data_IF_482277576413
#
_entry.id   IF_482277576413
#
_cell.length_a   1.000
_cell.length_b   1.000
_cell.length_c   1.000
_cell.angle_alpha   90.00
_cell.angle_beta   90.00
_cell.angle_gamma   90.00
#
_symmetry.space_group_name_H-M   'P 1'
#
loop_
_entity.id
_entity.type
_entity.pdbx_description
1 polymer ?
#
# COMPACT_ATOMS: atom_id res chain seq x y z
N UNK A 1 21.82 -0.50 23.02
CA UNK A 1 20.76 -1.38 22.50
C UNK A 1 20.67 -2.32 21.09
N UNK A 2 19.85 -4.19 21.56
CA UNK A 2 20.47 -4.58 20.69
C UNK A 2 19.75 -4.26 19.33
N UNK A 3 19.73 -4.40 17.73
CA UNK A 3 19.22 -4.01 16.89
C UNK A 3 17.77 -4.37 16.97
N UNK A 4 17.01 -5.13 17.53
CA UNK A 4 15.31 -5.99 17.89
C UNK A 4 14.50 -4.52 18.45
N UNK A 5 15.53 -4.74 19.48
CA UNK A 5 14.63 -3.61 20.59
C UNK A 5 14.92 -2.04 20.15
N UNK A 6 15.57 -1.68 19.18
CA UNK A 6 15.77 -0.40 18.90
C UNK A 6 14.27 -0.38 17.72
N UNK A 7 13.83 -1.67 16.75
CA UNK A 7 13.38 -1.35 16.01
C UNK A 7 11.84 -1.27 16.35
N UNK A 8 11.64 -2.56 18.06
CA UNK A 8 10.28 -2.77 19.10
C UNK A 8 9.91 -1.10 19.33
N UNK A 9 11.59 -0.78 19.74
CA UNK A 9 10.79 1.16 20.90
C UNK A 9 9.98 1.87 19.06
N UNK A 10 11.11 2.07 18.00
CA UNK A 10 10.29 2.63 16.67
C UNK A 10 8.77 2.25 16.68
N UNK A 11 8.78 0.80 16.06
CA UNK A 11 7.79 0.45 16.14
C UNK A 11 6.50 1.10 17.19
N UNK A 12 6.71 0.48 18.59
CA UNK A 12 5.66 1.25 19.66
C UNK A 12 5.60 2.69 19.11
N UNK A 13 6.83 3.35 19.20
CA UNK A 13 6.25 5.05 19.30
C UNK A 13 5.65 5.50 17.95
N UNK A 14 5.98 4.91 16.96
CA UNK A 14 4.82 5.04 15.84
C UNK A 14 3.65 4.91 15.82
N UNK A 15 3.88 3.84 16.69
CA UNK A 15 2.26 2.84 16.60
C UNK A 15 1.29 3.99 17.42
N UNK A 16 1.95 4.26 18.90
CA UNK A 16 1.66 5.34 19.77
C UNK A 16 0.70 6.47 19.03
N UNK A 17 2.04 7.17 18.45
CA UNK A 17 1.20 8.65 17.78
C UNK A 17 0.47 8.27 16.84
N UNK A 18 0.41 7.04 15.72
CA UNK A 18 -0.53 7.09 15.07
C UNK A 18 -1.67 6.70 15.90
N UNK A 19 -1.94 5.97 16.61
CA UNK A 19 -3.44 5.90 17.47
C UNK A 19 -3.89 7.26 17.93
N UNK A 20 -2.93 8.04 18.92
CA UNK A 20 -2.96 9.46 19.13
C UNK A 20 -3.45 10.51 17.64
N UNK A 21 -3.06 10.21 16.78
CA UNK A 21 -3.12 11.55 15.67
C UNK A 21 -4.74 11.07 15.22
N UNK A 22 -5.06 9.58 14.80
CA UNK A 22 -6.22 9.29 14.62
C UNK A 22 -7.56 8.90 15.88
N UNK A 23 -7.08 9.63 16.27
CA UNK A 23 -8.37 10.01 18.10
C UNK A 23 -7.99 11.11 18.04
N UNK A 24 -7.48 11.64 17.78
CA UNK A 24 -7.17 13.53 17.51
C UNK A 24 -7.64 13.74 16.32
N UNK A 25 -7.98 13.19 15.05
CA UNK A 25 -9.06 13.79 13.84
C UNK A 25 -10.33 12.60 13.51
N UNK A 26 -10.41 11.98 14.83
CA UNK A 26 -11.76 11.20 14.43
C UNK A 26 -12.58 11.41 15.96
N UNK A 27 -12.18 11.92 16.79
CA UNK A 27 -12.61 11.87 18.31
C UNK A 27 -13.65 13.28 18.38
N UNK A 28 -13.21 14.08 17.51
CA UNK A 28 -14.62 15.37 17.52
C UNK A 28 -15.26 15.17 16.58
N UNK A 29 -15.41 14.49 15.08
CA UNK A 29 -16.26 14.16 14.75
C UNK A 29 -17.39 13.13 14.63
N UNK A 30 -18.44 13.62 13.93
CA UNK A 30 -19.65 13.21 13.63
C UNK A 30 -19.58 12.03 13.05
N UNK A 31 -19.74 10.80 13.38
CA UNK A 31 -20.09 9.52 12.76
C UNK A 31 -21.13 9.69 11.53
N UNK A 32 -22.15 10.12 12.03
CA UNK A 32 -23.36 10.34 10.99
C UNK A 32 -22.90 10.93 9.78
N UNK A 33 -22.19 12.41 10.11
CA UNK A 33 -21.78 13.23 8.83
C UNK A 33 -20.55 12.36 8.47
N UNK A 34 -19.66 12.05 8.67
CA UNK A 34 -18.94 10.89 7.91
C UNK A 34 -19.27 10.35 6.99
N UNK A 35 -20.44 9.42 7.37
CA UNK A 35 -20.98 8.53 6.62
C UNK A 35 -22.20 9.18 5.70
N UNK A 36 -22.48 10.22 5.77
CA UNK A 36 -23.36 10.73 4.57
C UNK A 36 -22.35 11.38 3.86
N UNK A 37 -21.08 11.78 4.05
CA UNK A 37 -20.35 12.21 3.19
C UNK A 37 -19.49 11.20 2.14
N UNK A 38 -19.53 10.26 2.64
CA UNK A 38 -19.00 8.72 1.85
C UNK A 38 -20.58 8.26 0.72
N UNK A 39 -21.13 8.76 0.97
CA UNK A 39 -22.26 8.08 0.36
C UNK A 39 -22.72 9.44 -0.58
N UNK A 40 -22.60 10.68 -0.11
CA UNK A 40 -22.86 11.60 -1.15
C UNK A 40 -21.00 11.75 -2.19
N UNK A 41 -20.06 11.37 -1.92
CA UNK A 41 -19.19 11.04 -2.70
C UNK A 41 -19.25 11.06 -4.22
N UNK A 42 -18.32 12.11 -4.81
CA UNK A 42 -18.35 12.26 -6.23
C UNK A 42 -17.80 11.26 -6.67
N UNK A 43 -18.62 9.79 -7.50
CA UNK A 43 -18.29 8.86 -8.27
C UNK A 43 -17.48 8.90 -9.33
N UNK A 44 -17.35 10.27 -10.08
CA UNK A 44 -16.37 10.75 -11.04
C UNK A 44 -14.69 10.84 -10.25
N UNK A 45 -14.83 10.92 -9.25
CA UNK A 45 -13.44 11.21 -8.20
C UNK A 45 -13.04 10.04 -8.01
N UNK A 46 -13.61 8.85 -7.77
CA UNK A 46 -13.42 7.39 -7.64
C UNK A 46 -13.17 7.16 -8.35
N UNK A 47 -13.67 7.18 -9.50
CA UNK A 47 -12.92 6.26 -11.06
C UNK A 47 -12.10 6.96 -11.24
N UNK A 48 -11.46 7.98 -11.30
CA UNK A 48 -10.51 8.67 -11.82
C UNK A 48 -9.14 8.02 -10.33
N UNK A 49 -9.47 7.92 -9.62
CA UNK A 49 -8.57 7.52 -8.30
C UNK A 49 -8.45 5.89 -8.75
N UNK A 50 -9.23 5.08 -8.96
CA UNK A 50 -9.15 3.98 -9.41
C UNK A 50 -8.38 3.54 -10.26
N UNK A 51 -8.62 4.50 -11.67
CA UNK A 51 -7.51 4.73 -13.10
C UNK A 51 -6.45 4.63 -12.49
N UNK A 52 -6.08 6.24 -12.24
CA UNK A 52 -5.10 6.31 -11.80
C UNK A 52 -4.45 5.27 -10.61
N UNK A 53 -4.59 4.76 -9.67
CA UNK A 53 -4.33 3.76 -9.22
C UNK A 53 -3.61 2.21 -10.09
N UNK A 54 -4.69 1.83 -10.32
CA UNK A 54 -4.06 0.79 -11.63
C UNK A 54 -3.06 0.93 -12.84
N UNK A 55 -3.26 2.55 -12.95
CA UNK A 55 -2.11 2.54 -14.35
C UNK A 55 -0.42 2.73 -13.53
N UNK A 56 -0.73 3.32 -11.74
CA UNK A 56 0.36 3.30 -11.04
C UNK A 56 1.11 1.90 -10.65
N UNK A 57 -0.08 1.22 -10.54
CA UNK A 57 0.50 -0.58 -10.13
C UNK A 57 1.13 -0.97 -11.71
N UNK A 58 1.02 -0.71 -12.87
CA UNK A 58 1.27 -0.70 -14.28
C UNK A 58 2.30 -0.18 -14.89
N UNK A 59 2.61 1.06 -13.95
CA UNK A 59 3.95 1.70 -14.35
C UNK A 59 5.08 1.10 -13.67
N UNK A 60 4.70 0.50 -12.61
CA UNK A 60 5.82 -0.38 -11.60
C UNK A 60 5.92 -1.67 -11.94
N UNK A 61 4.89 -2.38 -12.63
CA UNK A 61 5.58 -3.58 -13.07
C UNK A 61 6.28 -3.30 -14.19
N UNK A 62 5.81 -2.46 -15.54
CA UNK A 62 6.76 -2.49 -16.10
C UNK A 62 8.31 -1.87 -15.82
N UNK A 63 8.52 -0.46 -14.66
CA UNK A 63 10.10 -0.44 -14.33
C UNK A 63 10.33 -1.70 -13.80
N UNK A 64 9.97 -2.80 -13.40
CA UNK A 64 10.51 -3.67 -12.38
C UNK A 64 10.93 -4.63 -13.92
N UNK A 65 10.13 -5.05 -14.99
CA UNK A 65 10.88 -5.26 -16.49
C UNK A 65 12.10 -5.27 -17.23
N UNK A 66 12.39 -3.55 -16.61
CA UNK A 66 13.38 -2.57 -17.38
C UNK A 66 14.14 -2.89 -16.07
N UNK A 67 14.28 -3.14 -14.76
CA UNK A 67 15.49 -3.86 -13.84
C UNK A 67 16.07 -5.33 -13.96
N UNK A 68 15.08 -6.11 -14.54
CA UNK A 68 15.71 -7.85 -15.07
C UNK A 68 16.25 -7.44 -16.01
N UNK A 69 16.23 -6.49 -17.30
CA UNK A 69 16.17 -6.90 -18.44
C UNK A 69 17.87 -6.45 -18.08
N UNK A 70 18.98 -6.32 -17.72
CA UNK A 70 20.14 -6.69 -17.15
C UNK A 70 20.51 -7.40 -16.58
N UNK A 71 19.92 -8.34 -16.32
CA UNK A 71 20.02 -9.57 -15.67
C UNK A 71 20.09 -10.86 -16.54
N UNK A 72 19.56 -10.69 -17.62
CA UNK A 72 19.23 -11.74 -18.78
C UNK A 72 17.87 -12.47 -18.32
N UNK A 73 17.09 -11.46 -17.73
CA UNK A 73 15.70 -12.02 -17.56
C UNK A 73 14.78 -11.24 -17.90
N UNK A 74 13.54 -11.68 -17.98
CA UNK A 74 12.32 -11.26 -18.82
C UNK A 74 10.65 -12.00 -18.12
N UNK A 75 10.25 -11.16 -17.75
CA UNK A 75 8.47 -11.67 -17.28
C UNK A 75 7.54 -10.98 -18.05
N UNK A 76 6.59 -11.61 -18.23
CA UNK A 76 5.69 -10.94 -18.94
C UNK A 76 4.88 -9.88 -17.99
N UNK A 77 4.35 -8.97 -18.82
CA UNK A 77 3.83 -7.18 -17.96
C UNK A 77 2.49 -7.62 -17.64
N UNK A 78 2.05 -8.86 -17.74
CA UNK A 78 1.08 -9.29 -17.13
C UNK A 78 1.46 -10.13 -15.81
N UNK A 79 2.09 -10.85 -15.83
CA UNK A 79 3.19 -11.76 -14.65
C UNK A 79 3.38 -10.76 -13.67
N UNK A 80 4.23 -9.83 -13.75
CA UNK A 80 4.64 -9.00 -13.47
C UNK A 80 4.19 -7.90 -12.41
N UNK A 81 2.76 -7.54 -13.47
CA UNK A 81 1.81 -6.76 -13.31
C UNK A 81 0.67 -7.58 -11.76
N UNK A 82 0.70 -9.18 -11.73
CA UNK A 82 0.29 -9.88 -10.54
C UNK A 82 1.10 -9.78 -8.88
N UNK A 83 2.29 -9.77 -9.94
CA UNK A 83 3.04 -10.02 -8.55
C UNK A 83 3.45 -8.50 -7.92
N UNK A 84 3.65 -7.49 -8.73
CA UNK A 84 3.07 -6.25 -7.71
C UNK A 84 1.82 -6.05 -7.15
N UNK A 85 0.78 -6.61 -7.82
CA UNK A 85 -0.48 -6.63 -6.97
C UNK A 85 -0.55 -7.12 -5.78
N UNK A 86 -0.23 -8.72 -5.95
CA UNK A 86 -0.31 -9.34 -4.96
C UNK A 86 0.94 -9.36 -3.52
N UNK A 87 1.90 -8.35 -4.02
CA UNK A 87 2.81 -8.02 -3.19
C UNK A 87 2.27 -7.13 -2.03
N UNK A 88 2.08 -5.78 -2.98
CA UNK A 88 0.56 -4.95 -2.57
C UNK A 88 0.01 -5.18 -1.42
N UNK A 89 -1.25 -6.13 -2.00
CA UNK A 89 -2.16 -6.86 -1.08
C UNK A 89 -1.64 -7.44 0.23
N UNK A 90 -0.33 -8.20 -0.15
CA UNK A 90 0.27 -8.96 1.43
C UNK A 90 0.79 -7.56 2.31
N UNK A 91 1.48 -6.56 1.83
CA UNK A 91 1.75 -5.58 2.48
C UNK A 91 0.50 -4.55 3.32
N UNK A 92 -0.73 -4.48 2.58
CA UNK A 92 -1.81 -4.57 3.20
C UNK A 92 -2.27 -5.00 4.90
N UNK A 93 -2.15 -6.19 4.22
CA UNK A 93 -2.41 -7.35 5.76
C UNK A 93 -1.30 -7.58 6.86
N UNK A 94 -0.04 -7.64 6.37
CA UNK A 94 1.32 -7.20 6.89
C UNK A 94 2.60 -6.61 6.64
N UNK A 95 2.87 -5.75 7.48
CA UNK A 95 3.98 -4.78 7.15
C UNK A 95 5.05 -5.15 6.90
N UNK A 96 5.99 -5.04 5.41
CA UNK A 96 6.69 -5.44 4.41
C UNK A 96 7.26 -6.84 4.09
N UNK A 97 5.88 -7.56 4.29
CA UNK A 97 5.72 -9.23 3.67
C UNK A 97 5.69 -9.28 2.81
N UNK A 98 5.31 -7.97 1.62
CA UNK A 98 5.51 -8.53 0.32
C UNK A 98 6.32 -8.20 -0.68
N UNK A 99 7.46 -7.84 -0.25
CA UNK A 99 9.02 -8.54 -0.41
C UNK A 99 9.44 -9.89 -0.96
N UNK A 100 8.88 -10.60 0.19
CA UNK A 100 8.45 -11.96 0.13
C UNK A 100 7.98 -12.76 -0.45
N UNK A 101 6.82 -12.03 -0.88
CA UNK A 101 5.97 -12.93 -1.55
C UNK A 101 5.87 -12.53 -3.05
N UNK A 102 6.40 -11.33 -3.45
CA UNK A 102 6.61 -11.42 -4.85
C UNK A 102 7.51 -12.29 -5.68
N UNK A 103 8.62 -12.29 -5.30
CA UNK A 103 8.90 -13.41 -6.05
C UNK A 103 9.01 -14.83 -6.29
N UNK A 104 7.82 -15.12 -5.28
CA UNK A 104 6.96 -16.35 -5.22
C UNK A 104 5.65 -16.58 -5.92
N UNK A 105 5.73 -15.48 -6.32
CA UNK A 105 4.23 -14.83 -7.60
C UNK A 105 4.56 -14.95 -8.75
#
# INVERSE_FOLDING_TARGET
MTKNTKTALQTIVFLTLGGVLFYYAIGSQDTSSIWLEIRNADKTWILIAIVCGILSHLARALRWNLLLEPLGYSASVAASFHAVILGYLVNMALPRVGEVTRPAA
#
